data_IF_022014152802
#
_entry.id   IF_022014152802
#
_cell.length_a   1.000
_cell.length_b   1.000
_cell.length_c   1.000
_cell.angle_alpha   90.00
_cell.angle_beta   90.00
_cell.angle_gamma   90.00
#
_symmetry.space_group_name_H-M   'P 1'
#
loop_
_entity.id
_entity.type
_entity.pdbx_description
1 polymer ?
#
# COMPACT_ATOMS: atom_id res chain seq x y z
N UNK A 1 -28.48 -36.30 9.59
CA UNK A 1 -27.86 -35.23 9.14
C UNK A 1 -28.43 -34.30 8.79
N UNK A 2 -28.27 -33.01 9.15
CA UNK A 2 -28.98 -31.89 8.45
C UNK A 2 -27.90 -31.32 7.96
N UNK A 3 -28.18 -30.81 6.56
CA UNK A 3 -27.36 -29.15 5.91
C UNK A 3 -27.64 -28.24 6.45
N UNK A 4 -27.08 -27.27 6.75
CA UNK A 4 -27.60 -25.73 7.08
C UNK A 4 -27.23 -24.82 5.62
N UNK A 5 -28.19 -24.30 5.18
CA UNK A 5 -28.86 -23.70 4.21
C UNK A 5 -28.58 -22.42 4.63
N UNK A 6 -29.02 -21.52 5.16
CA UNK A 6 -29.68 -20.22 5.78
C UNK A 6 -29.01 -19.21 5.29
N UNK A 7 -27.53 -19.21 5.31
CA UNK A 7 -26.62 -18.11 4.86
C UNK A 7 -26.42 -18.21 3.48
N UNK A 8 -26.93 -19.16 2.37
CA UNK A 8 -26.43 -19.79 0.92
C UNK A 8 -27.74 -19.03 0.33
N UNK A 9 -27.32 -17.86 -0.93
CA UNK A 9 -28.06 -17.61 -1.56
C UNK A 9 -29.46 -18.62 -2.49
N UNK A 10 -30.18 -18.21 -2.70
CA UNK A 10 -31.30 -18.82 -3.73
C UNK A 10 -30.70 -18.76 -5.05
N UNK A 11 -30.68 -20.35 -5.55
CA UNK A 11 -30.61 -20.44 -6.62
C UNK A 11 -30.16 -22.28 -6.53
N UNK A 12 -29.95 -22.80 -7.79
CA UNK A 12 -29.95 -24.00 -8.05
C UNK A 12 -28.71 -24.69 -7.68
N UNK A 13 -28.61 -25.91 -6.49
CA UNK A 13 -27.12 -26.51 -6.08
C UNK A 13 -27.50 -27.87 -6.33
N UNK A 14 -25.86 -28.57 -6.67
CA UNK A 14 -26.07 -30.14 -6.20
C UNK A 14 -25.27 -30.28 -4.78
N UNK A 15 -25.93 -31.06 -4.36
CA UNK A 15 -24.90 -31.53 -3.35
C UNK A 15 -24.60 -33.22 -3.48
N UNK A 16 -22.87 -32.85 -3.06
CA UNK A 16 -22.63 -34.81 -3.38
C UNK A 16 -22.40 -34.97 -1.96
N UNK A 17 -22.79 -35.93 -1.90
CA UNK A 17 -22.43 -37.08 -0.83
C UNK A 17 -21.51 -37.98 -1.10
N UNK A 18 -20.52 -38.12 -0.32
CA UNK A 18 -19.10 -39.30 -0.36
C UNK A 18 -19.05 -40.17 0.61
N UNK A 19 -18.76 -41.65 0.90
CA UNK A 19 -18.82 -42.33 1.79
C UNK A 19 -17.35 -42.96 1.55
N UNK A 20 -16.33 -43.00 2.33
CA UNK A 20 -15.10 -43.75 1.99
C UNK A 20 -14.68 -43.42 0.82
N UNK A 21 -14.76 -42.19 0.41
CA UNK A 21 -13.87 -41.51 -0.56
C UNK A 21 -12.76 -41.56 -1.07
N UNK A 22 -11.53 -42.50 0.23
CA UNK A 22 -9.86 -42.15 -0.06
C UNK A 22 -9.63 -43.81 -0.05
N UNK A 23 -11.12 -44.94 0.17
CA UNK A 23 -10.55 -45.88 0.13
C UNK A 23 -10.20 -46.40 1.37
N UNK A 24 -10.23 -46.02 2.51
CA UNK A 24 -9.50 -46.02 3.86
C UNK A 24 -10.00 -47.40 4.34
N UNK A 25 -9.18 -48.52 4.97
CA UNK A 25 -9.73 -49.45 5.93
C UNK A 25 -10.57 -49.21 6.89
N UNK A 26 -11.46 -50.34 7.36
CA UNK A 26 -11.89 -50.50 8.38
C UNK A 26 -11.07 -49.89 9.53
N UNK A 27 -12.40 -50.09 10.55
CA UNK A 27 -11.11 -50.02 12.36
C UNK A 27 -10.37 -51.54 12.22
N UNK A 28 -10.90 -52.32 11.44
CA UNK A 28 -10.21 -54.00 11.45
C UNK A 28 -9.12 -54.25 10.70
N UNK A 29 -8.85 -53.02 9.58
CA UNK A 29 -7.89 -53.06 8.78
C UNK A 29 -8.65 -54.18 7.36
N UNK A 30 -10.14 -53.95 7.46
CA UNK A 30 -10.23 -53.96 6.02
C UNK A 30 -10.90 -53.56 5.18
N UNK A 31 -10.84 -53.43 3.79
CA UNK A 31 -11.29 -52.68 2.95
C UNK A 31 -12.65 -52.80 2.34
N UNK A 32 -13.29 -51.73 1.97
CA UNK A 32 -14.63 -52.43 1.12
C UNK A 32 -14.17 -53.31 -0.02
N UNK A 33 -15.12 -54.10 -0.56
CA UNK A 33 -15.02 -54.53 -2.29
C UNK A 33 -15.72 -54.29 -3.27
N UNK A 34 -16.65 -53.49 -2.97
CA UNK A 34 -18.07 -52.92 -3.92
C UNK A 34 -17.45 -51.57 -3.06
N UNK A 35 -17.47 -50.50 -4.33
CA UNK A 35 -17.53 -48.43 -4.02
C UNK A 35 -18.34 -47.83 -4.88
N UNK A 36 -19.29 -48.61 -5.48
CA UNK A 36 -20.37 -48.09 -6.87
C UNK A 36 -21.15 -47.05 -6.15
N UNK A 37 -21.59 -47.91 -4.50
CA UNK A 37 -22.50 -46.68 -3.70
C UNK A 37 -22.14 -46.23 -2.80
N UNK A 38 -20.75 -45.47 -3.04
CA UNK A 38 -19.85 -44.76 -1.83
C UNK A 38 -19.89 -43.11 -1.90
N UNK A 39 -21.32 -42.87 -3.28
CA UNK A 39 -21.45 -41.71 -3.58
C UNK A 39 -23.08 -40.99 -4.02
N UNK A 40 -23.34 -39.93 -3.96
CA UNK A 40 -24.95 -39.96 -4.15
C UNK A 40 -24.77 -38.46 -4.70
N UNK A 41 -25.61 -37.57 -5.51
CA UNK A 41 -25.78 -36.68 -6.03
C UNK A 41 -27.38 -36.30 -6.21
N UNK A 42 -27.42 -34.85 -5.42
CA UNK A 42 -28.89 -34.67 -5.56
C UNK A 42 -29.27 -33.05 -5.73
N UNK A 43 -29.52 -32.88 -6.44
CA UNK A 43 -29.99 -31.12 -7.37
C UNK A 43 -30.56 -30.67 -6.94
N UNK A 44 -30.93 -29.68 -5.91
CA UNK A 44 -31.92 -28.96 -5.51
C UNK A 44 -32.00 -27.27 -5.73
N UNK A 45 -32.87 -26.60 -5.39
CA UNK A 45 -33.18 -25.28 -5.72
C UNK A 45 -33.66 -24.35 -4.50
N UNK A 46 -33.21 -23.67 -3.87
CA UNK A 46 -33.60 -22.62 -2.70
C UNK A 46 -34.18 -21.59 -3.27
N UNK A 47 -35.55 -21.25 -3.30
CA UNK A 47 -36.37 -20.17 -3.75
C UNK A 47 -36.45 -19.92 -2.00
N UNK A 48 -36.51 -18.42 -1.80
CA UNK A 48 -37.48 -17.72 -0.77
C UNK A 48 -38.11 -16.46 -1.46
N UNK A 49 -38.53 -16.84 -2.36
CA UNK A 49 -39.48 -15.77 -2.63
C UNK A 49 -40.84 -15.34 -2.48
N UNK A 50 -41.04 -16.91 -1.85
CA UNK A 50 -42.72 -17.07 -1.32
C UNK A 50 -42.36 -16.26 0.12
N UNK A 51 -41.52 -15.39 1.10
CA UNK A 51 -41.15 -15.27 2.24
C UNK A 51 -40.79 -16.33 3.19
N UNK A 52 -40.62 -17.56 3.33
CA UNK A 52 -39.87 -18.27 3.48
C UNK A 52 -38.76 -19.46 2.46
N UNK A 53 -38.10 -20.02 3.33
CA UNK A 53 -37.08 -20.99 2.07
C UNK A 53 -38.19 -22.23 1.76
N UNK A 54 -38.05 -22.26 0.39
CA UNK A 54 -38.54 -23.64 0.03
C UNK A 54 -37.39 -24.46 -0.51
N UNK A 55 -37.38 -25.72 -0.59
CA UNK A 55 -36.28 -26.58 -1.33
C UNK A 55 -36.74 -27.22 -1.80
N UNK A 56 -36.62 -27.48 -3.35
CA UNK A 56 -36.84 -28.03 -4.20
C UNK A 56 -36.60 -29.35 -4.66
N UNK A 57 -36.31 -30.41 -4.68
CA UNK A 57 -35.69 -31.29 -5.44
C UNK A 57 -35.87 -31.24 -7.12
N UNK A 58 -34.91 -31.27 -7.75
CA UNK A 58 -34.58 -31.20 -9.19
C UNK A 58 -34.49 -32.59 -9.57
N UNK A 59 -35.24 -33.13 -10.56
CA UNK A 59 -35.20 -34.42 -11.35
C UNK A 59 -33.74 -34.53 -12.40
N UNK A 60 -33.83 -33.72 -13.04
CA UNK A 60 -32.77 -33.62 -13.75
C UNK A 60 -31.41 -33.42 -13.19
N UNK A 61 -30.39 -34.38 -12.77
CA UNK A 61 -29.47 -33.98 -12.11
C UNK A 61 -28.04 -34.81 -12.48
N UNK A 62 -27.46 -34.22 -13.92
CA UNK A 62 -26.25 -34.87 -14.12
C UNK A 62 -25.08 -35.16 -13.17
N UNK A 63 -24.59 -36.25 -12.79
CA UNK A 63 -23.37 -36.81 -12.59
C UNK A 63 -21.94 -35.25 -12.69
N UNK A 64 -22.25 -35.31 -11.01
CA UNK A 64 -20.77 -33.78 -10.56
C UNK A 64 -19.68 -34.43 -11.30
N UNK A 65 -18.98 -33.57 -12.17
CA UNK A 65 -17.80 -34.23 -12.85
C UNK A 65 -16.62 -32.97 -12.01
N UNK A 66 -15.70 -33.21 -11.32
CA UNK A 66 -14.70 -32.36 -11.22
C UNK A 66 -13.94 -31.90 -11.73
N UNK A 67 -12.78 -30.62 -12.14
CA UNK A 67 -12.18 -30.00 -12.77
C UNK A 67 -11.19 -31.14 -13.74
N UNK A 68 -11.16 -32.07 -13.19
CA UNK A 68 -10.01 -33.23 -14.28
C UNK A 68 -10.65 -34.18 -15.04
N UNK A 69 -12.28 -34.40 -14.87
CA UNK A 69 -12.99 -34.84 -15.51
C UNK A 69 -13.58 -36.20 -15.01
N UNK A 70 -13.49 -36.66 -13.75
CA UNK A 70 -13.36 -37.25 -12.63
C UNK A 70 -14.83 -37.24 -12.24
N UNK A 71 -15.81 -38.28 -12.50
CA UNK A 71 -16.95 -38.30 -12.22
C UNK A 71 -16.84 -38.73 -10.57
N UNK A 72 -17.87 -37.54 -9.69
CA UNK A 72 -17.77 -37.32 -8.13
C UNK A 72 -16.42 -36.95 -7.60
N UNK A 73 -15.63 -36.33 -8.16
CA UNK A 73 -14.01 -35.98 -7.57
C UNK A 73 -14.04 -34.65 -6.93
N UNK A 74 -12.46 -34.53 -6.54
CA UNK A 74 -12.45 -33.61 -4.91
C UNK A 74 -11.29 -32.72 -6.11
N UNK A 75 -11.18 -32.85 -7.13
CA UNK A 75 -10.35 -31.55 -7.62
C UNK A 75 -11.04 -30.72 -8.13
N UNK A 76 -10.38 -29.27 -7.41
CA UNK A 76 -10.77 -27.95 -7.84
C UNK A 76 -9.69 -27.27 -8.50
N UNK A 77 -10.11 -26.08 -8.85
CA UNK A 77 -9.30 -25.74 -9.52
C UNK A 77 -8.75 -24.34 -8.99
N UNK A 78 -6.71 -24.19 -8.99
CA UNK A 78 -6.59 -23.16 -8.05
C UNK A 78 -6.44 -22.11 -8.53
N UNK A 79 -5.87 -20.94 -8.26
CA UNK A 79 -5.71 -19.84 -8.52
C UNK A 79 -5.03 -19.32 -9.68
N UNK A 80 -4.18 -20.33 -10.22
CA UNK A 80 -3.75 -20.59 -11.28
C UNK A 80 -4.13 -20.65 -12.55
N UNK A 81 -5.42 -21.57 -12.11
CA UNK A 81 -5.97 -22.18 -13.33
C UNK A 81 -5.35 -24.05 -13.56
N UNK A 82 -5.07 -24.78 -12.67
CA UNK A 82 -4.63 -25.29 -12.60
C UNK A 82 -5.64 -26.54 -11.74
N UNK A 83 -6.12 -27.75 -12.22
CA UNK A 83 -6.76 -29.02 -11.76
C UNK A 83 -6.04 -29.72 -11.04
N UNK A 84 -6.56 -29.69 -9.05
CA UNK A 84 -6.11 -30.32 -8.25
C UNK A 84 -4.70 -29.69 -7.86
N UNK A 85 -4.54 -28.27 -8.34
CA UNK A 85 -3.25 -27.50 -7.88
C UNK A 85 -3.51 -26.87 -6.84
N UNK A 86 -2.34 -26.77 -5.85
CA UNK A 86 -2.75 -25.77 -4.77
C UNK A 86 -2.10 -25.29 -4.28
N UNK A 87 -1.55 -23.68 -5.49
CA UNK A 87 -1.89 -22.54 -5.49
C UNK A 87 -3.06 -22.09 -4.69
N UNK A 88 -2.40 -20.98 -3.48
CA UNK A 88 -3.37 -20.19 -2.78
C UNK A 88 -3.37 -19.01 -3.12
N UNK A 89 -4.57 -17.96 -3.24
CA UNK A 89 -4.26 -17.04 -3.00
C UNK A 89 -3.46 -16.19 -1.99
N UNK A 90 -2.68 -15.59 -2.75
CA UNK A 90 -2.03 -14.62 -1.58
C UNK A 90 -0.85 -15.94 -0.86
N UNK A 91 -0.06 -16.60 -0.96
CA UNK A 91 1.02 -17.64 -0.65
C UNK A 91 1.67 -16.93 -2.18
N UNK A 92 2.70 -16.18 -1.49
CA UNK A 92 3.71 -15.87 -2.52
C UNK A 92 5.31 -16.92 -2.84
N UNK A 93 5.46 -17.31 -1.28
CA UNK A 93 6.38 -18.07 -1.36
C UNK A 93 5.94 -19.90 -1.58
N UNK A 94 5.32 -20.23 -2.12
CA UNK A 94 4.33 -21.92 -2.23
C UNK A 94 4.85 -22.60 -1.11
N UNK A 95 4.63 -21.95 -0.10
CA UNK A 95 4.74 -22.56 1.51
C UNK A 95 3.81 -23.24 1.70
N UNK A 96 2.60 -23.29 1.05
CA UNK A 96 0.95 -23.24 1.32
C UNK A 96 0.60 -22.37 2.55
N UNK A 97 1.05 -21.71 2.88
CA UNK A 97 0.56 -20.59 4.39
C UNK A 97 0.32 -19.77 3.48
N UNK A 98 -0.78 -18.61 4.65
CA UNK A 98 -0.48 -16.93 4.02
C UNK A 98 -0.09 -16.75 5.39
N UNK A 99 0.76 -16.03 5.42
CA UNK A 99 1.79 -16.08 6.70
C UNK A 99 2.70 -14.39 6.72
N UNK A 100 3.07 -13.72 7.23
CA UNK A 100 4.15 -12.51 7.54
C UNK A 100 5.27 -12.34 6.35
N UNK A 101 5.60 -13.88 5.86
CA UNK A 101 6.52 -13.64 5.28
C UNK A 101 5.93 -12.90 3.87
N UNK A 102 4.66 -13.82 3.31
CA UNK A 102 3.52 -13.19 2.37
C UNK A 102 3.36 -11.93 1.93
N UNK A 103 3.28 -11.56 3.03
CA UNK A 103 3.27 -9.95 3.50
C UNK A 103 4.00 -9.12 3.53
N UNK A 104 5.24 -9.33 3.97
CA UNK A 104 6.64 -8.51 3.44
C UNK A 104 6.97 -9.05 1.80
N UNK A 105 6.54 -9.72 1.75
CA UNK A 105 7.44 -9.90 0.06
C UNK A 105 6.29 -9.23 -1.10
N UNK A 106 4.94 -8.84 -0.03
CA UNK A 106 4.27 -8.18 -1.36
C UNK A 106 5.03 -6.74 -1.47
N UNK A 107 5.02 -6.37 0.03
CA UNK A 107 5.98 -5.13 0.01
C UNK A 107 7.03 -4.86 -0.68
N UNK A 108 7.75 -5.87 -0.78
CA UNK A 108 9.05 -5.70 -1.27
C UNK A 108 8.80 -5.83 -2.58
N UNK A 109 7.87 -6.64 -2.99
CA UNK A 109 7.74 -7.20 -4.76
C UNK A 109 7.53 -5.98 -5.11
N UNK A 110 6.62 -5.21 -4.51
CA UNK A 110 5.97 -4.03 -5.46
C UNK A 110 7.34 -2.77 -5.46
N UNK A 111 7.72 -2.69 -4.55
CA UNK A 111 8.69 -1.63 -4.64
C UNK A 111 10.21 -1.27 -5.29
N UNK A 112 10.19 -3.61 -5.29
CA UNK A 112 11.27 -3.96 -6.13
C UNK A 112 10.60 -3.77 -7.91
N UNK A 113 9.56 -3.89 -7.95
CA UNK A 113 8.82 -3.96 -9.25
C UNK A 113 9.13 -5.41 -10.03
N UNK A 114 9.37 -6.31 -8.76
CA UNK A 114 9.85 -7.76 -9.17
C UNK A 114 7.95 -8.93 -9.55
N UNK A 115 6.92 -7.96 -8.59
CA UNK A 115 5.52 -8.89 -9.24
C UNK A 115 4.92 -8.45 -10.37
N UNK A 116 4.08 -9.60 -10.54
CA UNK A 116 3.52 -9.06 -12.10
C UNK A 116 2.11 -9.63 -11.80
N UNK A 117 0.98 -8.53 -11.68
CA UNK A 117 -0.09 -9.47 -11.63
C UNK A 117 -1.04 -10.43 -11.91
N UNK A 118 -1.00 -11.01 -11.44
CA UNK A 118 -2.12 -12.43 -11.44
C UNK A 118 -2.88 -13.01 -10.63
N UNK A 119 -4.13 -13.80 -11.09
CA UNK A 119 -4.83 -14.29 -10.37
C UNK A 119 -4.40 -14.82 -8.72
N UNK A 120 -3.33 -15.37 -8.45
CA UNK A 120 -2.58 -15.81 -7.29
C UNK A 120 -2.11 -14.79 -6.48
N UNK A 121 -1.97 -13.73 -6.68
CA UNK A 121 -1.13 -12.33 -6.43
C UNK A 121 -1.75 -11.10 -6.10
N UNK A 122 -3.37 -11.32 -7.23
CA UNK A 122 -4.04 -9.93 -7.37
C UNK A 122 -5.02 -10.36 -6.24
N UNK A 123 -5.09 -9.81 -4.46
CA UNK A 123 -5.88 -10.20 -3.51
C UNK A 123 -7.05 -9.44 -3.69
N UNK A 124 -7.46 -8.18 -4.37
CA UNK A 124 -8.43 -7.63 -4.31
C UNK A 124 -9.01 -7.90 -5.94
N UNK A 125 -8.22 -8.44 -6.37
CA UNK A 125 -9.01 -8.60 -8.26
C UNK A 125 -9.12 -7.49 -8.82
N UNK A 126 -8.26 -6.42 -9.26
CA UNK A 126 -8.32 -5.07 -9.45
C UNK A 126 -7.48 -4.96 -10.04
N UNK A 127 -6.55 -6.17 -10.65
CA UNK A 127 -5.36 -5.75 -11.89
C UNK A 127 -4.48 -5.16 -11.51
N UNK A 128 -4.24 -4.77 -10.41
CA UNK A 128 -2.49 -4.31 -9.75
C UNK A 128 -2.32 -5.04 -8.50
N UNK A 129 -0.95 -4.63 -8.25
CA UNK A 129 -0.14 -5.31 -6.96
C UNK A 129 0.38 -3.95 -5.99
N UNK A 130 -0.61 -3.51 -5.03
CA UNK A 130 -0.60 -2.07 -4.56
C UNK A 130 -0.77 -2.63 -3.17
N UNK A 131 -0.25 -1.42 -2.40
CA UNK A 131 -0.83 -1.56 -1.08
C UNK A 131 -1.66 -2.31 -0.33
N UNK A 132 -2.93 -2.22 -1.45
CA UNK A 132 -3.93 -2.92 -1.22
C UNK A 132 -3.59 -4.54 -0.67
N UNK A 133 -3.10 -5.05 -1.75
CA UNK A 133 -2.97 -6.81 -1.55
C UNK A 133 -1.93 -6.86 -0.23
N UNK A 134 -0.61 -6.00 -0.28
CA UNK A 134 0.11 -5.92 0.96
C UNK A 134 -1.12 -5.80 2.28
N UNK A 135 -1.87 -4.88 2.61
CA UNK A 135 -2.24 -4.46 3.68
C UNK A 135 -3.90 -6.13 3.96
N UNK A 136 -4.50 -6.20 3.03
CA UNK A 136 -5.30 -7.79 3.10
C UNK A 136 -4.36 -8.83 3.77
N UNK A 137 -3.20 -9.07 2.65
CA UNK A 137 -2.46 -10.20 3.57
C UNK A 137 -2.06 -9.71 4.81
N UNK A 138 -1.48 -8.59 5.44
CA UNK A 138 -1.22 -8.18 6.67
C UNK A 138 -2.18 -8.68 7.44
N UNK A 139 -3.34 -8.13 7.30
CA UNK A 139 -4.54 -8.36 7.96
C UNK A 139 -4.70 -9.84 8.28
N UNK A 140 -4.94 -10.26 7.44
CA UNK A 140 -5.14 -11.90 7.09
C UNK A 140 -3.78 -12.85 8.25
N UNK A 141 -2.47 -12.48 7.80
CA UNK A 141 -1.64 -12.92 8.88
C UNK A 141 -1.71 -12.43 10.64
N UNK A 142 -2.26 -11.41 10.90
CA UNK A 142 -2.72 -10.96 11.96
C UNK A 142 -3.75 -11.35 12.30
N UNK A 143 -4.67 -12.43 11.93
CA UNK A 143 -5.52 -12.95 12.49
C UNK A 143 -5.78 -14.28 12.43
N UNK A 144 -4.89 -15.14 11.37
CA UNK A 144 -4.40 -16.51 10.92
C UNK A 144 -4.16 -17.40 12.70
N UNK A 145 -4.10 -18.61 12.27
CA UNK A 145 -3.50 -19.64 13.54
C UNK A 145 -2.72 -19.30 14.12
N UNK A 146 -1.81 -18.48 14.16
CA UNK A 146 -0.63 -18.02 15.28
C UNK A 146 -1.78 -16.49 16.07
N UNK A 147 -2.37 -16.22 15.88
CA UNK A 147 -3.37 -15.48 16.40
C UNK A 147 -4.82 -15.54 16.42
N UNK A 148 -5.11 -16.37 17.13
CA UNK A 148 -6.31 -16.68 17.21
C UNK A 148 -7.35 -15.74 18.66
N UNK A 149 -8.32 -14.96 17.56
CA UNK A 149 -8.92 -14.26 18.81
C UNK A 149 -9.70 -15.10 20.10
N UNK A 150 -9.29 -14.26 21.18
CA UNK A 150 -9.64 -14.44 22.60
C UNK A 150 -10.89 -14.75 22.49
N UNK A 151 -12.25 -14.83 22.01
CA UNK A 151 -13.55 -15.16 21.79
C UNK A 151 -14.05 -15.39 20.99
N UNK A 152 -13.16 -15.76 19.86
CA UNK A 152 -13.57 -16.48 18.24
C UNK A 152 -12.97 -18.30 17.91
N UNK A 153 -13.89 -18.88 17.95
CA UNK A 153 -13.68 -20.66 17.53
C UNK A 153 -12.60 -20.92 16.20
N UNK A 154 -11.49 -19.91 15.98
CA UNK A 154 -10.15 -19.87 15.60
C UNK A 154 -10.97 -19.95 13.68
N UNK A 155 -11.98 -19.39 13.15
CA UNK A 155 -12.45 -19.46 12.39
C UNK A 155 -13.15 -17.77 11.81
N UNK A 156 -11.86 -17.65 10.68
CA UNK A 156 -12.37 -15.92 10.26
C UNK A 156 -12.19 -15.77 8.87
N UNK A 157 -13.01 -14.84 8.28
CA UNK A 157 -12.75 -14.89 6.82
C UNK A 157 -11.69 -13.57 6.50
N UNK A 158 -10.77 -13.43 6.77
CA UNK A 158 -10.10 -12.20 6.54
C UNK A 158 -9.09 -12.74 5.78
N UNK A 159 -8.63 -14.22 5.43
CA UNK A 159 -7.72 -15.17 4.90
C UNK A 159 -8.27 -15.78 3.63
N UNK A 160 -9.76 -15.74 3.21
CA UNK A 160 -10.90 -15.98 2.43
C UNK A 160 -10.62 -14.70 0.69
N UNK A 161 -9.69 -15.19 0.42
CA UNK A 161 -9.05 -14.20 -0.75
C UNK A 161 -9.83 -15.20 -2.02
N UNK A 162 -10.02 -14.41 -3.22
CA UNK A 162 -9.73 -13.07 -3.28
C UNK A 162 -11.07 -12.05 -2.68
N UNK A 163 -10.50 -11.27 -2.79
CA UNK A 163 -12.09 -10.17 -1.71
C UNK A 163 -12.12 -9.19 -2.88
N UNK A 164 -13.26 -7.91 -2.70
CA UNK A 164 -13.47 -6.87 -3.52
C UNK A 164 -12.83 -5.75 -3.20
N UNK A 165 -12.27 -5.10 -4.07
CA UNK A 165 -11.78 -3.70 -4.18
C UNK A 165 -12.47 -2.94 -3.82
N UNK A 166 -12.92 -2.58 -3.01
CA UNK A 166 -13.43 -1.29 -2.31
C UNK A 166 -12.53 0.30 -2.26
N UNK A 167 -13.24 0.93 -2.63
CA UNK A 167 -12.72 2.70 -2.20
C UNK A 167 -14.13 3.44 -2.16
N UNK A 168 -13.43 3.93 -0.91
CA UNK A 168 -14.70 4.58 0.29
C UNK A 168 -14.67 6.44 -0.39
N UNK A 169 -15.76 6.53 -1.14
CA UNK A 169 -16.03 7.71 -1.57
C UNK A 169 -16.30 9.15 0.10
N UNK A 170 -16.21 8.29 0.98
CA UNK A 170 -16.66 9.12 1.94
C UNK A 170 -15.60 9.21 2.73
N UNK A 171 -14.25 8.95 2.58
CA UNK A 171 -12.77 9.01 3.44
C UNK A 171 -11.91 9.48 2.28
N UNK A 172 -11.38 10.49 2.84
CA UNK A 172 -10.34 11.31 2.76
C UNK A 172 -8.83 11.42 2.86
N UNK A 173 -7.74 10.81 2.77
CA UNK A 173 -6.87 11.24 3.17
C UNK A 173 -5.69 12.37 2.18
N UNK A 174 -5.27 12.91 2.81
CA UNK A 174 -4.71 14.40 2.75
C UNK A 174 -3.16 14.47 2.71
N UNK A 175 -2.41 15.07 1.96
CA UNK A 175 -0.87 14.95 2.25
C UNK A 175 -0.39 16.43 1.68
N UNK A 176 0.95 16.80 2.49
CA UNK A 176 1.41 17.63 1.92
C UNK A 176 3.03 17.63 2.17
N UNK A 177 3.68 18.10 1.26
CA UNK A 177 5.34 18.10 1.60
C UNK A 177 5.56 19.45 2.81
N UNK A 178 5.92 19.02 3.86
CA UNK A 178 5.83 20.73 4.75
C UNK A 178 7.40 21.04 5.12
N UNK A 179 8.04 19.91 4.58
CA UNK A 179 9.66 21.11 4.72
C UNK A 179 10.32 19.70 4.21
N UNK A 180 11.02 20.49 3.18
CA UNK A 180 12.49 20.31 2.66
C UNK A 180 13.92 20.52 2.97
N UNK A 181 15.01 19.82 3.13
CA UNK A 181 16.11 20.15 3.83
C UNK A 181 16.94 19.63 2.78
N UNK A 182 17.69 20.69 2.03
CA UNK A 182 18.75 20.33 0.69
C UNK A 182 19.95 20.20 1.03
N UNK A 183 20.46 20.62 2.44
CA UNK A 183 21.62 20.55 2.60
C UNK A 183 21.55 18.97 3.68
N UNK A 184 20.88 18.53 4.07
CA UNK A 184 21.02 17.26 4.95
C UNK A 184 20.04 16.34 4.32
N UNK A 185 19.30 16.32 2.89
CA UNK A 185 18.90 15.80 1.56
C UNK A 185 17.72 15.06 2.53
N UNK A 186 16.81 15.48 2.96
CA UNK A 186 15.59 14.73 3.54
C UNK A 186 14.49 15.89 3.37
N UNK A 187 13.37 15.59 3.42
CA UNK A 187 11.80 15.56 3.06
C UNK A 187 10.71 15.47 4.10
N UNK A 188 9.99 15.73 4.57
CA UNK A 188 9.01 15.80 5.61
C UNK A 188 7.93 15.76 4.80
N UNK A 189 6.60 14.61 5.17
CA UNK A 189 5.63 14.27 4.47
C UNK A 189 4.86 14.13 5.61
N UNK A 190 3.28 14.98 6.01
CA UNK A 190 2.49 15.17 6.72
C UNK A 190 1.69 14.77 5.76
N UNK A 191 0.48 14.23 7.20
CA UNK A 191 -0.47 13.92 6.93
C UNK A 191 -1.73 14.47 7.52
N UNK A 192 -2.81 14.71 7.04
CA UNK A 192 -4.21 14.99 7.55
C UNK A 192 -5.49 14.16 7.15
N UNK A 193 -5.99 13.34 8.28
CA UNK A 193 -6.61 11.99 7.61
C UNK A 193 -8.33 12.25 9.04
N UNK A 194 -9.18 13.19 8.60
CA UNK A 194 -10.09 13.55 9.28
C UNK A 194 -10.86 12.05 9.29
N UNK A 195 -11.80 11.26 8.46
CA UNK A 195 -12.63 10.73 8.38
C UNK A 195 -12.51 9.30 8.39
N UNK A 196 -10.93 8.78 8.29
CA UNK A 196 -10.70 7.10 8.26
C UNK A 196 -9.31 7.03 9.28
N UNK A 197 -9.27 6.30 9.75
CA UNK A 197 -7.46 5.38 10.54
C UNK A 197 -6.64 5.16 9.24
N UNK A 198 -5.93 5.26 8.92
CA UNK A 198 -4.55 4.39 7.91
C UNK A 198 -4.18 3.35 8.55
N UNK A 199 -4.26 1.88 7.91
CA UNK A 199 -4.04 0.84 8.00
C UNK A 199 -2.53 0.54 7.28
N UNK A 200 -2.28 1.25 6.02
CA UNK A 200 -1.14 1.06 4.77
C UNK A 200 -1.49 2.04 4.27
N UNK A 201 -0.23 2.84 3.44
CA UNK A 201 -0.07 3.76 2.21
C UNK A 201 1.06 3.20 1.85
N UNK A 202 0.89 3.79 0.05
CA UNK A 202 2.27 3.85 -0.52
C UNK A 202 1.94 5.04 -1.41
N UNK A 203 3.17 5.93 -1.31
CA UNK A 203 3.39 7.24 -1.95
C UNK A 203 4.75 7.07 -2.75
N UNK A 204 4.67 7.34 -4.13
CA UNK A 204 5.70 8.21 -4.57
C UNK A 204 5.90 9.49 -5.23
N UNK A 205 7.46 9.67 -4.94
CA UNK A 205 8.02 10.88 -5.04
C UNK A 205 8.52 11.19 -6.74
N UNK A 206 8.52 12.20 -6.81
CA UNK A 206 9.69 12.54 -8.23
C UNK A 206 10.44 13.32 -7.76
N UNK A 207 11.98 13.26 -8.28
CA UNK A 207 12.73 14.14 -8.39
C UNK A 207 14.10 13.99 -7.66
N UNK A 208 13.92 12.89 -6.77
CA UNK A 208 14.32 12.28 -5.26
C UNK A 208 14.76 10.85 -5.89
N UNK A 209 15.87 10.05 -5.00
CA UNK A 209 15.93 8.77 -5.04
C UNK A 209 16.22 8.43 -3.67
N UNK A 210 15.62 7.55 -3.58
CA UNK A 210 15.13 6.66 -2.17
C UNK A 210 16.54 6.29 -1.08
N UNK A 211 17.12 6.90 -0.48
CA UNK A 211 18.11 6.11 0.41
C UNK A 211 17.49 6.11 1.51
N UNK A 212 16.64 6.57 2.20
CA UNK A 212 16.39 6.00 3.79
C UNK A 212 14.72 6.70 3.92
N UNK A 213 13.99 5.89 4.84
CA UNK A 213 12.83 6.44 5.07
C UNK A 213 12.79 6.05 7.03
N UNK A 214 11.85 7.40 7.54
CA UNK A 214 11.72 7.04 8.79
C UNK A 214 10.25 7.10 8.83
N UNK A 215 9.44 6.63 10.14
CA UNK A 215 8.14 7.02 10.78
C UNK A 215 8.75 8.16 11.76
N UNK A 216 7.99 9.30 11.28
CA UNK A 216 7.74 10.61 12.11
C UNK A 216 6.40 10.38 13.40
N UNK A 217 5.63 8.93 12.80
CA UNK A 217 4.52 9.09 14.06
C UNK A 217 5.41 8.69 15.36
N UNK A 218 4.75 8.95 16.22
CA UNK A 218 5.16 8.48 17.88
C UNK A 218 4.76 7.43 17.72
N UNK A 219 5.31 6.25 17.96
CA UNK A 219 4.80 5.24 18.42
C UNK A 219 3.75 4.81 19.53
N UNK A 220 4.13 5.49 20.68
CA UNK A 220 2.89 5.87 21.45
C UNK A 220 1.07 6.28 21.20
N UNK A 221 1.32 6.67 19.82
CA UNK A 221 -0.03 6.81 19.40
C UNK A 221 -0.30 5.78 18.37
N UNK A 222 0.08 4.46 18.79
CA UNK A 222 -0.27 2.85 18.54
C UNK A 222 -0.57 2.68 16.98
N UNK A 223 0.43 3.30 16.35
CA UNK A 223 0.92 2.86 15.01
C UNK A 223 2.33 2.25 14.95
N UNK A 224 2.76 1.48 14.39
CA UNK A 224 4.38 0.50 14.50
C UNK A 224 4.52 0.38 13.31
N UNK A 225 4.14 0.44 12.32
CA UNK A 225 3.99 0.20 10.58
C UNK A 225 5.53 1.21 10.37
N UNK A 226 6.50 0.36 9.92
CA UNK A 226 7.56 1.21 9.51
C UNK A 226 7.87 1.19 7.96
N UNK A 227 7.62 2.20 7.45
CA UNK A 227 8.02 2.80 6.34
C UNK A 227 9.39 1.81 5.53
N UNK A 228 8.68 1.43 4.32
CA UNK A 228 9.81 0.13 3.20
C UNK A 228 9.79 1.01 1.66
N UNK A 229 11.21 0.94 1.26
CA UNK A 229 11.41 1.69 0.19
C UNK A 229 12.63 0.32 -0.35
N UNK A 230 12.40 0.84 -1.58
CA UNK A 230 14.15 0.39 -2.68
C UNK A 230 15.27 0.89 -2.64
N UNK A 231 16.32 0.44 -2.37
CA UNK A 231 17.37 1.71 -2.60
C UNK A 231 17.54 2.15 -4.18
N UNK A 232 17.37 3.71 -3.70
CA UNK A 232 16.88 4.35 -5.79
C UNK A 232 15.68 4.74 -5.97
N UNK A 233 14.94 3.78 -5.19
CA UNK A 233 13.43 4.10 -6.17
C UNK A 233 12.44 4.88 -5.09
N UNK A 234 11.99 5.39 -6.28
CA UNK A 234 10.90 6.28 -6.11
C UNK A 234 9.67 6.39 -5.01
N UNK A 235 9.72 4.93 -4.64
CA UNK A 235 8.73 4.58 -3.96
C UNK A 235 8.56 4.56 -2.30
N UNK A 236 7.73 4.82 -1.60
CA UNK A 236 7.23 4.58 0.05
C UNK A 236 6.16 3.43 0.16
N UNK A 237 6.37 2.81 1.10
CA UNK A 237 5.57 1.59 1.27
C UNK A 237 5.38 1.49 2.52
N UNK A 238 4.03 1.16 3.59
CA UNK A 238 3.84 1.15 4.30
C UNK A 238 2.25 0.23 4.88
N UNK A 239 2.74 -1.05 5.67
CA UNK A 239 1.39 -1.55 6.01
C UNK A 239 1.66 -1.43 7.19
N UNK A 240 0.69 -2.01 8.79
CA UNK A 240 0.73 -2.59 9.60
C UNK A 240 0.62 -3.91 9.59
N UNK A 241 1.25 -4.59 10.39
CA UNK A 241 1.40 -6.21 10.49
C UNK A 241 0.79 -6.34 11.93
N UNK A 242 0.79 -5.72 12.68
CA UNK A 242 0.46 -5.97 14.20
C UNK A 242 -0.74 -5.55 14.56
N UNK A 243 -1.65 -4.91 13.55
CA UNK A 243 -2.97 -4.78 13.46
C UNK A 243 -3.10 -2.93 14.27
N UNK A 244 -2.20 -2.29 14.16
CA UNK A 244 -1.92 -1.24 14.65
C UNK A 244 -2.36 -0.13 13.72
N UNK A 245 -2.58 1.12 14.22
CA UNK A 245 -3.13 2.00 12.76
C UNK A 245 -2.70 3.43 13.04
N UNK A 246 -2.82 4.13 12.64
CA UNK A 246 -2.38 5.37 11.93
C UNK A 246 -3.80 6.14 12.82
N UNK A 247 -3.78 7.04 13.83
CA UNK A 247 -4.99 7.70 14.31
C UNK A 247 -5.51 9.08 13.46
N UNK A 248 -6.48 8.88 13.52
CA UNK A 248 -7.51 9.96 12.91
C UNK A 248 -6.80 11.35 13.25
N UNK A 249 -6.18 12.14 12.33
CA UNK A 249 -5.70 13.80 12.48
C UNK A 249 -6.62 14.84 11.73
N UNK A 250 -7.49 15.73 12.13
CA UNK A 250 -7.85 17.05 11.42
C UNK A 250 -6.92 18.26 11.46
N UNK A 251 -5.86 17.69 11.43
CA UNK A 251 -4.74 18.61 11.17
C UNK A 251 -3.66 17.83 10.76
N UNK A 252 -2.85 18.61 9.89
CA UNK A 252 -1.99 18.48 9.47
C UNK A 252 -0.86 17.86 10.76
N UNK A 253 0.19 16.37 10.75
CA UNK A 253 0.78 16.25 11.78
C UNK A 253 1.87 15.04 10.85
N UNK A 254 3.22 15.09 11.07
CA UNK A 254 4.34 14.36 10.54
C UNK A 254 4.08 12.85 10.48
N UNK A 255 4.27 11.72 9.07
CA UNK A 255 3.79 10.92 9.15
C UNK A 255 5.28 10.24 8.65
N UNK A 256 5.94 10.90 7.69
CA UNK A 256 7.33 10.15 7.16
C UNK A 256 8.49 11.19 6.33
N UNK A 257 9.66 10.85 7.15
CA UNK A 257 11.01 11.87 7.03
C UNK A 257 11.31 10.30 5.37
N UNK A 258 11.65 11.44 4.58
CA UNK A 258 12.31 10.65 3.17
C UNK A 258 13.69 11.15 2.66
N UNK A 259 14.77 10.22 3.13
CA UNK A 259 15.96 10.91 2.64
C UNK A 259 16.32 10.52 1.37
N UNK A 260 17.13 11.30 0.58
CA UNK A 260 18.02 11.08 -0.90
C UNK A 260 19.08 11.05 -1.01
N UNK A 261 19.43 10.50 -2.22
CA UNK A 261 20.85 10.36 -2.33
C UNK A 261 20.68 11.27 -3.66
N UNK A 262 21.83 11.74 -4.03
CA UNK A 262 22.21 12.52 -5.48
C UNK A 262 21.54 13.56 -4.94
N UNK A 263 21.44 14.61 -6.42
CA UNK A 263 20.64 15.68 -6.48
C UNK A 263 19.24 15.57 -7.52
N UNK A 264 18.55 16.68 -6.24
CA UNK A 264 16.94 16.36 -6.80
C UNK A 264 16.49 17.36 -7.87
N UNK A 265 16.99 17.27 -8.98
CA UNK A 265 17.06 17.97 -9.96
C UNK A 265 16.61 19.60 -9.57
N UNK A 266 16.68 20.14 -8.43
CA UNK A 266 15.74 21.44 -8.61
C UNK A 266 14.07 21.40 -7.89
N UNK A 267 13.92 20.38 -8.00
CA UNK A 267 12.68 20.11 -7.55
C UNK A 267 11.93 18.83 -6.99
N UNK A 268 11.25 18.49 -5.50
CA UNK A 268 10.68 17.09 -5.06
C UNK A 268 9.44 17.62 -5.24
N UNK A 269 8.42 16.06 -5.54
CA UNK A 269 7.23 16.24 -5.29
C UNK A 269 6.81 15.05 -4.74
N UNK A 270 5.37 15.07 -4.33
CA UNK A 270 4.90 13.75 -3.93
C UNK A 270 3.49 13.96 -5.31
N UNK A 271 3.92 12.85 -6.35
CA UNK A 271 3.00 12.72 -7.70
C UNK A 271 4.00 11.11 -8.03
N UNK A 272 2.81 10.68 -8.95
CA UNK A 272 2.26 9.31 -9.33
C UNK A 272 1.65 8.59 -8.51
N UNK A 273 1.94 7.34 -8.27
CA UNK A 273 0.88 6.35 -7.50
C UNK A 273 0.90 6.52 -6.18
N UNK A 274 -0.40 7.19 -5.47
CA UNK A 274 -0.33 7.34 -4.15
C UNK A 274 -2.04 6.73 -3.91
N UNK A 275 -1.47 5.95 -2.89
CA UNK A 275 -3.04 5.08 -2.19
C UNK A 275 -2.80 4.70 -0.98
N UNK A 276 -3.96 4.68 -0.15
CA UNK A 276 -4.01 4.75 1.57
C UNK A 276 -5.23 3.79 1.73
N UNK A 277 -5.01 2.46 2.61
CA UNK A 277 -6.43 1.64 3.01
C UNK A 277 -6.42 1.99 4.72
N UNK A 278 -7.51 2.17 4.67
CA UNK A 278 -8.33 2.66 6.17
C UNK A 278 -8.17 1.71 6.82
N UNK A 279 -9.01 1.47 8.16
CA UNK A 279 -8.51 0.44 8.98
C UNK A 279 -10.10 -0.53 8.75
N UNK A 280 -10.68 -0.32 7.49
CA UNK A 280 -11.53 -1.53 7.35
C UNK A 280 -11.26 -2.09 5.90
N UNK A 281 -9.83 -1.74 5.99
CA UNK A 281 -9.37 -2.18 4.31
C UNK A 281 -9.94 -1.79 3.25
N UNK A 282 -10.55 -0.45 2.91
CA UNK A 282 -11.11 0.59 2.30
C UNK A 282 -9.94 1.43 1.47
N UNK A 283 -9.63 1.50 0.10
CA UNK A 283 -8.87 2.68 -0.31
C UNK A 283 -10.04 3.95 -0.03
N UNK A 284 -9.28 4.72 0.29
CA UNK A 284 -9.59 6.42 0.60
C UNK A 284 -9.27 7.02 -0.59
N UNK A 285 -10.26 8.08 -0.87
CA UNK A 285 -9.66 9.22 -1.78
C UNK A 285 -8.44 10.32 -1.45
N UNK A 286 -7.57 10.53 -2.59
CA UNK A 286 -6.69 11.16 -2.29
C UNK A 286 -6.45 12.47 -2.30
N UNK A 287 -6.11 13.18 -1.28
CA UNK A 287 -5.49 15.03 -1.71
C UNK A 287 -4.69 15.45 -1.26
N UNK A 288 -3.54 16.10 -2.50
CA UNK A 288 -2.11 16.31 -2.47
C UNK A 288 -2.26 18.12 -2.29
N UNK A 289 -2.14 18.55 -0.71
CA UNK A 289 -1.70 19.84 -1.02
C UNK A 289 -0.81 20.08 -1.21
N UNK A 290 -0.62 21.33 -1.83
CA UNK A 290 1.30 21.82 -2.11
C UNK A 290 2.33 20.07 -2.36
N UNK A 291 2.43 19.09 -3.06
CA UNK A 291 3.10 18.05 -3.22
C UNK A 291 4.43 18.51 -3.83
N UNK A 292 4.51 19.32 -3.90
CA UNK A 292 5.66 20.17 -4.88
C UNK A 292 6.84 20.88 -4.20
N UNK A 293 7.85 21.17 -3.62
CA UNK A 293 8.60 21.58 -3.26
C UNK A 293 9.94 22.08 -4.10
N UNK A 294 10.39 23.70 -4.95
CA UNK A 294 10.91 23.69 -5.76
C UNK A 294 12.48 24.39 -4.71
N UNK A 295 13.45 23.74 -5.21
CA UNK A 295 14.78 23.99 -4.98
C UNK A 295 14.79 25.47 -4.85
N UNK A 296 14.88 26.44 -4.38
CA UNK A 296 15.26 27.95 -4.74
C UNK A 296 15.99 28.29 -5.52
N UNK A 297 16.25 28.51 -6.37
CA UNK A 297 17.80 29.36 -7.00
C UNK A 297 17.49 30.70 -6.55
N UNK A 298 17.14 31.31 -5.26
CA UNK A 298 16.79 32.42 -5.10
C UNK A 298 18.06 33.05 -5.07
N UNK A 299 18.32 34.02 -5.95
CA UNK A 299 18.99 35.21 -6.68
C UNK A 299 19.25 35.19 -5.51
N UNK A 300 20.32 35.08 -4.22
CA UNK A 300 20.95 36.18 -3.36
C UNK A 300 21.29 37.26 -3.76
N UNK A 301 20.46 38.42 -3.50
CA UNK A 301 20.98 39.67 -4.01
C UNK A 301 22.34 40.35 -3.33
N UNK A 302 22.87 39.37 -2.35
CA UNK A 302 24.04 39.81 -1.73
C UNK A 302 25.49 38.59 -2.15
N UNK A 303 24.78 37.35 -3.25
CA UNK A 303 25.64 36.52 -3.64
C UNK A 303 26.17 36.84 -5.14
N UNK A 304 27.48 37.80 -4.89
CA UNK A 304 28.18 38.11 -5.95
C UNK A 304 29.04 37.35 -6.56
N UNK A 305 29.71 36.72 -6.23
CA UNK A 305 30.39 35.22 -6.86
C UNK A 305 29.54 34.00 -6.88
N UNK A 306 28.46 33.61 -6.96
CA UNK A 306 27.70 32.45 -7.07
C UNK A 306 27.97 31.49 -6.56
N UNK A 307 29.07 31.56 -5.61
CA UNK A 307 29.18 30.49 -4.56
C UNK A 307 28.30 30.35 -3.46
N UNK A 308 26.86 30.55 -3.77
CA UNK A 308 25.58 30.07 -2.91
C UNK A 308 25.69 30.59 -1.11
N UNK A 309 26.61 31.64 -1.26
CA UNK A 309 26.75 31.78 0.63
C UNK A 309 26.71 33.48 0.76
N UNK A 310 26.66 34.25 0.93
CA UNK A 310 26.63 36.02 1.07
C UNK A 310 28.02 35.71 2.69
N UNK A 311 28.88 36.02 2.25
CA UNK A 311 30.64 36.19 2.89
C UNK A 311 31.07 37.77 2.72
N UNK A 312 32.36 37.39 3.00
CA UNK A 312 33.12 38.66 2.92
C UNK A 312 33.65 38.97 1.28
N UNK A 313 33.64 38.02 0.61
CA UNK A 313 34.12 37.36 -0.23
C UNK A 313 32.82 38.89 -1.45
N UNK A 314 31.69 38.26 -0.92
CA UNK A 314 30.71 39.51 -1.94
C UNK A 314 30.78 40.41 -1.44
N UNK A 315 30.91 41.24 -0.16
CA UNK A 315 31.18 42.55 0.41
C UNK A 315 32.34 43.28 -1.01
N UNK A 316 33.51 43.13 -1.00
CA UNK A 316 34.49 42.58 -1.56
C UNK A 316 34.58 43.27 -3.06
N UNK A 317 33.49 42.05 -4.02
CA UNK A 317 33.14 41.86 -5.03
C UNK A 317 32.68 43.36 -5.22
N UNK A 318 31.22 43.58 -4.50
CA UNK A 318 30.72 45.17 -4.28
C UNK A 318 31.58 46.40 -4.29
N UNK A 319 32.58 46.18 -3.18
CA UNK A 319 34.04 47.44 -3.11
C UNK A 319 34.49 47.28 -4.47
N UNK A 320 34.79 46.51 -5.00
CA UNK A 320 35.45 46.40 -6.44
C UNK A 320 35.47 47.87 -7.13
N UNK A 321 33.87 47.85 -7.24
CA UNK A 321 33.05 48.83 -8.30
C UNK A 321 32.52 49.94 -7.04
N UNK A 322 32.86 50.55 -6.28
CA UNK A 322 32.43 51.33 -4.89
C UNK A 322 32.66 52.83 -6.01
N UNK A 323 32.03 53.44 -6.07
CA UNK A 323 31.93 54.94 -6.30
C UNK A 323 31.52 54.89 -8.37
N UNK A 324 31.42 53.75 -9.10
CA UNK A 324 30.87 53.56 -10.60
C UNK A 324 29.46 54.67 -10.44
N UNK A 325 29.35 54.58 -11.98
CA UNK A 325 28.25 55.72 -12.13
C UNK A 325 27.59 55.58 -13.84
N UNK A 326 27.98 54.18 -14.03
CA UNK A 326 27.72 54.01 -15.67
C UNK A 326 28.22 52.65 -15.61
N UNK A 327 27.21 52.01 -16.21
CA UNK A 327 27.37 50.36 -16.53
C UNK A 327 27.88 49.59 -15.44
N UNK A 328 27.42 50.18 -14.33
CA UNK A 328 27.60 49.45 -13.10
C UNK A 328 27.85 48.04 -12.63
N UNK A 329 28.63 46.43 -13.06
CA UNK A 329 27.97 45.68 -12.74
C UNK A 329 27.39 44.87 -11.00
N UNK A 330 27.95 46.03 -10.24
CA UNK A 330 27.74 45.69 -8.85
C UNK A 330 26.59 46.90 -8.40
N UNK A 331 25.85 47.20 -9.23
CA UNK A 331 24.45 48.11 -8.51
C UNK A 331 23.46 47.17 -8.47
N UNK A 332 23.25 46.83 -7.15
CA UNK A 332 22.54 46.05 -6.45
C UNK A 332 20.92 46.43 -6.34
N UNK A 333 20.59 47.71 -6.42
CA UNK A 333 19.48 48.47 -6.28
C UNK A 333 19.35 48.89 -7.54
N UNK A 334 20.23 48.88 -8.63
CA UNK A 334 19.74 49.51 -9.80
C UNK A 334 19.17 51.18 -9.88
N UNK A 335 19.91 51.71 -8.98
CA UNK A 335 19.93 52.92 -9.24
C UNK A 335 20.69 53.95 -10.14
N UNK A 336 21.58 53.04 -10.68
CA UNK A 336 22.50 53.94 -11.60
C UNK A 336 23.98 53.57 -11.58
N UNK A 337 24.22 53.26 -9.90
CA UNK A 337 25.36 53.83 -9.17
C UNK A 337 25.83 53.10 -8.20
N UNK A 338 27.40 52.58 -7.82
CA UNK A 338 27.40 51.55 -6.85
C UNK A 338 27.91 52.20 -5.64
N UNK A 339 27.04 52.39 -4.77
CA UNK A 339 27.56 52.81 -3.43
C UNK A 339 27.31 52.52 -2.09
N UNK A 340 27.07 53.16 -1.05
CA UNK A 340 26.73 52.71 0.26
C UNK A 340 25.35 52.11 0.21
N UNK A 341 24.65 52.43 -0.40
CA UNK A 341 23.12 51.68 -0.69
C UNK A 341 23.55 50.19 -1.19
N UNK A 342 24.44 49.76 -1.95
CA UNK A 342 24.46 48.29 -2.36
C UNK A 342 25.47 47.58 -1.49
N UNK A 343 26.24 47.93 -1.01
CA UNK A 343 26.90 47.75 0.11
C UNK A 343 26.21 47.25 1.44
N UNK A 344 25.42 48.26 1.94
CA UNK A 344 23.90 47.74 3.17
C UNK A 344 23.15 46.77 2.37
N UNK A 345 22.76 46.56 0.96
CA UNK A 345 21.74 45.45 0.23
C UNK A 345 22.65 44.08 0.73
N UNK A 346 24.22 44.05 0.23
CA UNK A 346 24.98 42.44 0.65
C UNK A 346 24.93 42.55 1.97
N UNK A 347 25.12 43.76 2.97
CA UNK A 347 25.09 43.07 4.32
C UNK A 347 23.79 42.89 5.08
N UNK A 348 23.16 43.25 4.86
CA UNK A 348 21.65 42.41 5.03
C UNK A 348 21.59 41.67 4.37
N UNK A 349 22.04 40.80 4.18
CA UNK A 349 21.84 39.27 3.78
C UNK A 349 23.34 38.51 4.55
N UNK A 350 24.27 39.23 5.26
CA UNK A 350 25.68 38.48 5.30
C UNK A 350 25.38 37.37 6.18
N UNK A 351 26.05 36.21 5.92
CA UNK A 351 25.74 35.45 6.63
C UNK A 351 24.63 33.96 5.96
N UNK A 352 24.07 34.69 5.24
CA UNK A 352 23.04 33.64 4.38
C UNK A 352 23.17 32.74 3.72
N UNK A 353 23.15 31.47 3.76
CA UNK A 353 23.60 30.42 2.49
C UNK A 353 21.86 30.56 1.63
N UNK A 354 22.41 30.65 0.39
CA UNK A 354 21.49 30.83 -0.82
C UNK A 354 21.48 29.49 -1.74
N UNK A 355 19.96 28.25 -1.09
CA UNK A 355 20.35 26.92 -1.72
C UNK A 355 19.04 26.93 -2.73
#
# INVERSE_FOLDING_TARGET
QWIDVTDVEDGQYRLVVRVNWDYDPDALGRYETNTENNWAVVCIELDRSGGSLETIILTDCPTFTDCAGDPFGTALIDCNGECGGVAIIGDLNDDLTQDLADAQMYVEGVLGQDLTPANCNDINADGQLTVADAAFMADCQWWNEAHTDPDSTGVHSHCEFPVNDIVNPFDTTHFTIAEVNWEEQYLDVHVKNPDARIFGYQLEFDGLQISQTESLLDPTYGFTGSPSHAPGGSQVMTVSYDGTTVPKHTVYVPLLRVHWVGSANGMVCLEGYTEVVNDFLQKTLIDLDNPCQEQSTQACPGDMDGDGVVTVSDVLNVLSEFGCTAKCAMDINGDGATNVTDVLAVLSAFGTACN
#
